data_IF_388488256445
#
_entry.id   IF_388488256445
#
_cell.length_a   1.000
_cell.length_b   1.000
_cell.length_c   1.000
_cell.angle_alpha   90.00
_cell.angle_beta   90.00
_cell.angle_gamma   90.00
#
_symmetry.space_group_name_H-M   'P 1'
#
loop_
_entity.id
_entity.type
_entity.pdbx_description
1 polymer ?
#
# COMPACT_ATOMS: atom_id res chain seq x y z
N UNK A 1 16.36 6.78 0.81
CA UNK A 1 14.88 7.15 -0.07
C UNK A 1 15.15 8.15 -1.31
N UNK A 2 14.79 8.37 -2.11
CA UNK A 2 14.52 9.15 -3.03
C UNK A 2 13.53 8.59 -4.50
N UNK A 3 12.64 9.27 -4.44
CA UNK A 3 11.46 9.39 -5.62
C UNK A 3 11.81 10.36 -6.59
N UNK A 4 11.92 9.78 -7.66
CA UNK A 4 12.81 10.22 -8.83
C UNK A 4 12.05 9.93 -10.00
N UNK A 5 10.66 8.92 -10.00
CA UNK A 5 10.22 8.67 -11.34
C UNK A 5 9.96 9.93 -12.39
N UNK A 6 8.95 10.24 -11.77
CA UNK A 6 8.68 11.74 -12.71
C UNK A 6 9.40 12.86 -13.00
N UNK A 7 10.40 12.65 -11.95
CA UNK A 7 11.61 14.00 -12.42
C UNK A 7 11.81 14.13 -14.21
N UNK A 8 12.12 14.89 -14.80
CA UNK A 8 12.98 14.84 -16.10
C UNK A 8 13.79 15.29 -16.03
N UNK A 9 14.58 16.02 -14.83
CA UNK A 9 16.06 17.01 -15.04
C UNK A 9 17.19 15.40 -14.77
N UNK A 10 17.97 15.85 -14.28
CA UNK A 10 19.36 15.18 -14.28
C UNK A 10 18.83 14.23 -12.93
N UNK A 11 19.29 13.23 -13.00
CA UNK A 11 19.63 12.49 -11.49
C UNK A 11 20.82 12.47 -11.18
N UNK A 12 21.22 12.79 -9.93
CA UNK A 12 22.45 12.69 -9.40
C UNK A 12 23.00 11.40 -9.10
N UNK A 13 24.36 11.22 -9.46
CA UNK A 13 25.10 10.40 -9.17
C UNK A 13 25.01 9.92 -8.15
N UNK A 14 24.94 8.90 -7.20
CA UNK A 14 25.30 8.64 -6.09
C UNK A 14 25.86 7.63 -6.22
N UNK A 15 27.34 7.83 -4.92
CA UNK A 15 28.43 6.48 -4.98
C UNK A 15 28.11 5.76 -4.18
N UNK A 16 28.72 4.69 -4.51
CA UNK A 16 28.47 3.31 -3.25
C UNK A 16 28.54 3.41 -1.79
N UNK A 17 28.18 3.55 -0.95
CA UNK A 17 28.92 3.68 0.20
C UNK A 17 29.54 2.37 0.81
N UNK A 18 31.09 2.16 1.29
CA UNK A 18 31.33 1.51 1.86
C UNK A 18 31.73 1.55 3.84
N UNK A 19 31.07 0.65 4.35
CA UNK A 19 31.40 0.72 5.93
C UNK A 19 32.24 -0.50 6.24
N UNK A 20 33.50 0.10 6.60
CA UNK A 20 34.66 -0.86 6.80
C UNK A 20 34.45 -1.30 8.36
N UNK A 21 34.40 -2.49 8.74
CA UNK A 21 33.35 -2.86 10.10
C UNK A 21 35.00 -4.10 10.58
N UNK A 22 35.29 -4.08 12.28
CA UNK A 22 35.88 -5.38 12.01
C UNK A 22 35.16 -7.20 11.97
N UNK A 23 33.83 -6.43 12.04
CA UNK A 23 32.83 -8.66 11.75
C UNK A 23 31.92 -8.22 10.71
N UNK A 24 32.54 -7.62 9.54
CA UNK A 24 31.51 -7.99 8.43
C UNK A 24 30.13 -8.66 8.04
N UNK A 25 30.14 -9.77 8.22
CA UNK A 25 29.42 -10.85 8.44
C UNK A 25 27.93 -10.26 9.99
N UNK A 26 28.47 -9.92 11.01
CA UNK A 26 28.10 -10.08 11.73
C UNK A 26 27.25 -8.59 11.71
N UNK A 27 27.78 -7.69 10.80
CA UNK A 27 26.97 -6.55 11.02
C UNK A 27 25.92 -6.63 9.66
N UNK A 28 26.56 -7.56 9.12
CA UNK A 28 25.20 -7.74 8.02
C UNK A 28 24.51 -8.74 7.92
N UNK A 29 24.26 -9.63 8.95
CA UNK A 29 23.33 -10.37 9.74
C UNK A 29 22.33 -9.68 10.96
N UNK A 30 23.05 -8.58 11.39
CA UNK A 30 22.39 -7.67 12.27
C UNK A 30 21.71 -6.89 11.91
N UNK A 31 22.15 -6.56 10.38
CA UNK A 31 21.26 -5.09 9.53
C UNK A 31 20.23 -5.51 8.47
N UNK A 32 19.84 -6.95 8.79
CA UNK A 32 18.98 -7.60 7.67
C UNK A 32 17.61 -7.44 8.14
N UNK A 33 17.13 -7.27 9.07
CA UNK A 33 15.75 -6.65 10.01
C UNK A 33 15.77 -5.21 10.12
N UNK A 34 17.02 -4.61 9.85
CA UNK A 34 16.57 -3.09 9.50
C UNK A 34 16.43 -2.78 8.06
N UNK A 35 16.94 -3.79 7.57
CA UNK A 35 17.01 -3.65 5.93
C UNK A 35 15.36 -3.54 5.38
N UNK A 36 14.75 -5.20 5.98
CA UNK A 36 13.45 -5.37 5.64
C UNK A 36 12.23 -4.20 6.09
N UNK A 37 13.28 -3.52 7.40
CA UNK A 37 12.24 -2.25 8.19
C UNK A 37 12.42 -1.57 7.11
N UNK A 38 13.50 -0.60 6.37
CA UNK A 38 13.44 0.36 5.20
C UNK A 38 12.60 0.12 4.30
N UNK A 39 13.00 -1.58 3.85
CA UNK A 39 11.79 -1.69 2.42
C UNK A 39 10.26 -1.48 2.77
N UNK A 40 9.91 -1.57 3.70
CA UNK A 40 8.62 -1.48 4.02
C UNK A 40 8.14 -0.43 4.17
N UNK A 41 9.34 0.45 4.67
CA UNK A 41 9.19 1.94 4.88
C UNK A 41 8.88 2.94 3.13
N UNK A 42 9.87 2.02 2.44
CA UNK A 42 10.15 2.69 1.24
C UNK A 42 8.96 2.44 0.33
N UNK A 43 8.53 1.41 0.50
CA UNK A 43 7.12 1.03 -0.23
C UNK A 43 5.95 1.84 -0.25
N UNK A 44 5.67 1.88 0.99
CA UNK A 44 4.93 2.80 1.45
C UNK A 44 4.67 3.51 1.22
N UNK A 45 6.20 4.65 1.18
CA UNK A 45 6.62 6.36 0.93
C UNK A 45 6.39 6.07 -0.54
N UNK A 46 6.64 5.32 -1.49
CA UNK A 46 6.31 4.98 -3.04
C UNK A 46 5.36 5.01 -3.85
N UNK A 47 4.33 4.19 -2.58
CA UNK A 47 2.41 4.50 -2.66
C UNK A 47 2.17 6.02 -2.65
N UNK A 48 2.17 6.23 -1.70
CA UNK A 48 1.60 7.42 -1.12
C UNK A 48 2.31 8.74 -2.36
N UNK A 49 3.65 8.82 -2.56
CA UNK A 49 4.32 9.56 -3.68
C UNK A 49 4.03 9.24 -5.36
N UNK A 50 2.95 8.26 -4.88
CA UNK A 50 2.76 8.13 -6.97
C UNK A 50 1.77 8.87 -7.15
N UNK A 51 1.08 9.50 -8.25
CA UNK A 51 0.27 10.19 -8.68
C UNK A 51 -1.08 9.36 -8.41
N UNK A 52 -2.15 10.05 -8.33
CA UNK A 52 -3.95 9.54 -8.54
C UNK A 52 -4.10 8.64 -9.98
N UNK A 53 -3.69 8.94 -11.44
CA UNK A 53 -3.21 8.36 -12.64
C UNK A 53 -2.84 7.93 -12.57
N UNK A 54 -2.13 7.31 -11.90
CA UNK A 54 -0.95 5.90 -12.13
C UNK A 54 -1.27 4.98 -11.06
N UNK A 55 -1.81 5.72 -9.86
CA UNK A 55 -1.98 4.72 -8.69
C UNK A 55 -3.09 4.00 -8.55
N UNK A 56 -3.93 3.69 -9.67
CA UNK A 56 -5.47 3.37 -9.23
C UNK A 56 -5.64 2.49 -8.46
N UNK A 57 -7.32 2.11 -8.63
CA UNK A 57 -7.52 1.09 -7.38
C UNK A 57 -7.31 -0.25 -7.90
N UNK A 58 -6.81 -0.46 -9.71
CA UNK A 58 -6.51 -1.93 -10.22
C UNK A 58 -4.90 -2.02 -9.92
N UNK A 59 -4.19 -0.85 -9.92
CA UNK A 59 -2.80 -0.73 -9.86
C UNK A 59 -2.27 -0.81 -8.49
N UNK A 60 -3.04 -0.10 -7.39
CA UNK A 60 -2.89 -0.49 -6.31
C UNK A 60 -2.77 -1.85 -6.23
N UNK A 61 -4.07 -2.85 -6.13
CA UNK A 61 -4.57 -4.14 -5.72
C UNK A 61 -3.45 -5.05 -6.69
N UNK A 62 -2.74 -4.42 -7.86
CA UNK A 62 -1.82 -5.22 -8.69
C UNK A 62 -0.67 -5.48 -7.66
N UNK A 63 -0.21 -4.41 -7.54
CA UNK A 63 0.70 -4.34 -6.29
C UNK A 63 1.03 -4.72 -5.36
N UNK A 64 0.09 -4.97 -4.63
CA UNK A 64 -0.39 -5.99 -3.02
C UNK A 64 -0.09 -7.18 -3.97
N UNK A 65 -0.84 -7.95 -4.58
CA UNK A 65 -1.01 -8.94 -5.13
C UNK A 65 0.45 -9.55 -5.27
N UNK A 66 1.46 -8.78 -5.96
CA UNK A 66 2.34 -9.02 -6.12
C UNK A 66 4.01 -9.03 -4.83
N UNK A 67 3.32 -9.31 -3.41
CA UNK A 67 3.73 -9.45 -2.68
C UNK A 67 3.13 -11.58 -2.18
N UNK A 68 2.58 -11.71 -2.87
CA UNK A 68 2.73 -13.07 -2.79
C UNK A 68 4.24 -13.65 -2.95
N UNK A 69 5.24 -13.15 -4.07
CA UNK A 69 6.29 -13.63 -3.96
C UNK A 69 6.96 -13.89 -2.89
N UNK A 70 6.44 -13.05 -2.35
CA UNK A 70 7.17 -13.24 -0.55
C UNK A 70 6.67 -14.12 0.65
N UNK A 71 5.84 -14.61 0.15
CA UNK A 71 4.58 -15.23 0.51
C UNK A 71 3.84 -15.38 1.67
N UNK A 72 3.18 -13.93 1.12
CA UNK A 72 1.58 -13.65 1.65
C UNK A 72 0.96 -14.35 1.05
N UNK A 73 -0.37 -14.62 1.91
CA UNK A 73 -1.52 -15.16 0.59
C UNK A 73 -2.22 -14.05 0.79
N UNK A 74 -2.61 -13.43 -0.56
CA UNK A 74 -3.39 -12.54 -0.65
C UNK A 74 -4.28 -12.77 -1.58
N UNK A 75 -5.58 -11.97 -0.85
CA UNK A 75 -7.06 -12.38 -1.80
C UNK A 75 -7.16 -10.60 -1.92
N UNK A 76 -8.16 -10.84 -3.09
CA UNK A 76 -8.71 -9.67 -3.71
C UNK A 76 -10.04 -9.43 -3.97
N UNK A 77 -11.20 -9.07 -3.35
CA UNK A 77 -12.56 -9.18 -3.66
C UNK A 77 -12.97 -7.84 -4.01
N UNK A 78 -13.86 -8.31 -5.21
CA UNK A 78 -14.21 -7.29 -6.68
C UNK A 78 -15.73 -6.79 -5.72
N UNK A 79 -16.60 -5.81 -6.40
CA UNK A 79 -17.36 -4.83 -6.19
C UNK A 79 -19.05 -6.07 -5.62
N UNK A 80 -18.61 -7.10 -6.79
CA UNK A 80 -19.65 -8.15 -6.68
C UNK A 80 -19.61 -8.98 -5.39
N UNK A 81 -18.35 -9.58 -4.90
CA UNK A 81 -18.09 -10.27 -4.12
C UNK A 81 -18.46 -9.20 -2.95
N UNK A 82 -18.01 -8.48 -2.55
CA UNK A 82 -18.22 -7.08 -1.57
C UNK A 82 -19.79 -6.72 -1.65
N UNK A 83 -20.82 -6.68 -2.37
CA UNK A 83 -22.41 -6.68 -2.42
C UNK A 83 -22.43 -7.73 -1.45
N UNK A 84 -21.79 -8.80 -1.92
CA UNK A 84 -22.76 -10.23 -1.49
C UNK A 84 -22.58 -10.16 0.35
N UNK A 85 -21.22 -9.70 0.34
CA UNK A 85 -21.36 -9.62 1.83
C UNK A 85 -21.61 -8.25 2.38
N UNK A 86 -22.36 -7.82 1.50
CA UNK A 86 -22.85 -6.46 2.47
C UNK A 86 -22.20 -5.14 2.56
N UNK A 87 -21.30 -5.70 1.85
CA UNK A 87 -19.85 -4.13 2.18
C UNK A 87 -20.69 -2.83 1.43
N UNK A 88 -21.27 -2.43 1.72
CA UNK A 88 -22.21 -0.76 1.21
C UNK A 88 -21.59 0.10 1.41
N UNK A 89 -20.97 0.41 2.35
CA UNK A 89 -20.86 1.64 2.47
C UNK A 89 -18.82 2.26 1.91
N UNK A 90 -18.47 0.66 1.76
CA UNK A 90 -17.05 0.90 0.88
C UNK A 90 -17.91 1.56 -0.66
N UNK A 91 -18.76 0.24 -1.15
CA UNK A 91 -18.85 0.34 -2.32
C UNK A 91 -19.50 2.01 -2.76
N UNK A 92 -20.35 2.43 -1.64
CA UNK A 92 -21.14 3.78 -1.83
C UNK A 92 -19.69 5.32 -2.02
N UNK A 93 -19.16 4.71 -1.68
CA UNK A 93 -17.62 5.55 -1.72
C UNK A 93 -17.00 5.83 -3.34
N UNK A 94 -17.02 4.49 -3.80
CA UNK A 94 -16.09 4.16 -4.86
C UNK A 94 -17.45 4.67 -6.33
N UNK A 95 -18.30 4.64 -5.70
CA UNK A 95 -19.69 4.61 -7.11
C UNK A 95 -19.66 5.41 -7.50
N UNK A 96 -18.89 6.79 -7.37
CA UNK A 96 -19.02 7.90 -8.51
C UNK A 96 -17.62 7.57 -9.22
N UNK A 97 -16.93 6.47 -9.24
CA UNK A 97 -15.98 6.63 -10.13
C UNK A 97 -15.70 5.42 -11.01
N UNK A 98 -15.37 5.38 -12.38
CA UNK A 98 -15.03 4.37 -13.07
C UNK A 98 -13.65 3.32 -12.49
N UNK A 99 -13.16 3.80 -11.52
CA UNK A 99 -12.06 3.20 -11.24
C UNK A 99 -12.48 2.00 -10.15
N UNK A 100 -12.61 0.72 -10.13
CA UNK A 100 -13.38 -0.61 -9.55
C UNK A 100 -12.79 -0.59 -8.55
N UNK A 101 -14.09 -0.37 -7.15
CA UNK A 101 -13.81 -0.96 -5.87
C UNK A 101 -12.83 -2.31 -5.68
N UNK A 102 -12.00 -2.29 -4.53
CA UNK A 102 -11.53 -3.45 -4.24
C UNK A 102 -11.46 -3.59 -2.74
N UNK A 103 -11.49 -4.73 -1.98
CA UNK A 103 -10.97 -5.10 -0.68
C UNK A 103 -9.89 -6.29 -0.56
N UNK A 104 -8.36 -5.61 -0.31
CA UNK A 104 -7.04 -6.35 -0.34
C UNK A 104 -7.09 -6.99 0.79
N UNK A 105 -7.19 -8.09 0.77
CA UNK A 105 -6.45 -9.33 1.99
C UNK A 105 -5.51 -10.05 2.21
N UNK A 106 -4.42 -9.58 2.87
CA UNK A 106 -2.85 -9.92 3.08
C UNK A 106 -3.21 -10.60 3.94
N UNK A 107 -2.78 -12.28 4.36
CA UNK A 107 -2.39 -12.50 5.07
C UNK A 107 -0.87 -13.52 5.55
N UNK A 108 -0.26 -12.94 6.33
CA UNK A 108 1.44 -13.39 6.93
C UNK A 108 0.57 -14.37 7.67
N UNK A 109 1.61 -15.54 7.75
CA UNK A 109 0.80 -17.39 8.90
C UNK A 109 2.44 -17.03 9.47
N UNK A 110 3.32 -16.65 9.90
CA UNK A 110 4.48 -16.93 10.31
C UNK A 110 4.36 -17.15 12.26
N UNK A 111 2.91 -17.56 12.54
CA UNK A 111 3.46 -17.09 14.18
C UNK A 111 2.59 -18.87 14.21
N UNK A 112 2.12 -19.58 15.40
CA UNK A 112 1.85 -20.89 15.45
C UNK A 112 0.30 -21.16 14.74
N UNK A 113 -0.01 -22.05 14.56
CA UNK A 113 -1.28 -22.70 14.17
C UNK A 113 -2.42 -22.47 15.03
N UNK A 114 -3.12 -22.31 13.90
CA UNK A 114 -4.49 -21.84 15.52
C UNK A 114 -4.52 -20.61 16.47
N UNK A 115 -3.56 -19.80 16.17
CA UNK A 115 -3.37 -18.41 17.34
C UNK A 115 -4.33 -17.37 16.16
N UNK A 116 -5.33 -16.80 16.93
CA UNK A 116 -5.61 -15.91 15.70
C UNK A 116 -4.78 -14.73 15.95
N UNK A 117 -5.13 -14.24 14.35
CA UNK A 117 -4.01 -13.26 13.44
C UNK A 117 -4.57 -11.87 14.05
N UNK A 118 -3.53 -11.19 14.20
CA UNK A 118 -3.30 -9.59 14.59
C UNK A 118 -4.12 -9.10 13.14
N UNK A 119 -5.07 -8.31 13.35
CA UNK A 119 -5.83 -7.54 12.58
C UNK A 119 -5.42 -5.89 12.07
N UNK A 120 -4.90 -5.60 11.00
CA UNK A 120 -4.49 -4.31 10.42
C UNK A 120 -5.71 -3.56 9.37
N UNK A 121 -6.11 -2.49 9.37
CA UNK A 121 -7.06 -1.88 8.50
C UNK A 121 -6.69 -0.58 7.91
N UNK A 122 -6.63 -0.45 7.00
CA UNK A 122 -5.98 0.48 6.44
C UNK A 122 -6.70 1.26 5.03
N UNK A 123 -7.23 2.66 5.44
CA UNK A 123 -7.82 3.13 4.61
C UNK A 123 -7.44 3.53 3.37
N UNK A 124 -7.56 3.31 2.17
CA UNK A 124 -7.30 2.96 0.33
C UNK A 124 -8.28 4.01 -0.41
N UNK A 125 -8.33 5.44 0.18
CA UNK A 125 -8.67 6.30 -1.43
C UNK A 125 -7.70 7.08 -2.13
N UNK A 126 -7.19 6.21 -3.43
CA UNK A 126 -6.39 6.54 -4.21
C UNK A 126 -6.73 7.98 -4.52
N UNK A 127 -7.74 8.63 -4.73
CA UNK A 127 -8.06 10.19 -5.05
C UNK A 127 -8.96 10.40 -4.49
N UNK A 128 -9.23 11.76 -3.31
CA UNK A 128 -10.32 11.71 -3.12
C UNK A 128 -11.02 13.59 -2.86
N UNK A 129 -11.97 13.42 -4.18
CA UNK A 129 -12.91 15.13 -4.32
C UNK A 129 -13.60 15.24 -3.18
N UNK A 130 -14.24 14.16 -2.14
CA UNK A 130 -15.07 14.56 -1.46
C UNK A 130 -16.57 13.76 -2.37
N UNK A 131 -16.73 13.20 -3.51
CA UNK A 131 -17.60 12.85 -4.25
C UNK A 131 -18.35 14.65 -4.14
N UNK A 132 -19.92 13.89 -4.21
CA UNK A 132 -20.94 14.98 -3.93
C UNK A 132 -20.80 16.41 -2.83
N UNK A 133 -19.80 15.82 -1.80
CA UNK A 133 -19.44 16.92 -0.99
C UNK A 133 -18.40 17.23 -1.21
N UNK A 134 -17.88 17.95 -2.68
CA UNK A 134 -16.69 18.47 -3.40
C UNK A 134 -16.07 19.43 -2.17
N UNK A 135 -14.55 18.91 -1.66
CA UNK A 135 -13.98 19.86 -1.56
C UNK A 135 -13.02 20.79 -2.01
N UNK A 136 -13.00 21.67 -1.26
CA UNK A 136 -12.39 22.90 -1.98
C UNK A 136 -10.72 22.85 -2.83
N UNK A 137 -10.74 23.45 -3.88
CA UNK A 137 -9.86 23.43 -4.97
C UNK A 137 -8.55 23.25 -4.45
N UNK A 138 -8.32 24.33 -3.29
CA UNK A 138 -7.09 24.50 -2.44
C UNK A 138 -6.78 22.95 -1.48
N UNK A 139 -5.47 22.59 -2.05
CA UNK A 139 -5.12 21.01 -1.37
C UNK A 139 -5.92 20.23 -1.55
N UNK A 140 -7.02 20.05 -2.53
CA UNK A 140 -7.35 18.77 -3.48
C UNK A 140 -6.56 18.10 -4.70
N UNK A 141 -5.20 18.77 -4.33
CA UNK A 141 -4.29 17.96 -5.25
C UNK A 141 -3.49 16.87 -3.99
N UNK A 142 -3.53 17.43 -2.90
CA UNK A 142 -2.72 16.63 -1.77
C UNK A 142 -3.54 15.00 -1.20
N UNK A 143 -4.82 15.25 -2.34
CA UNK A 143 -5.86 13.97 -1.41
C UNK A 143 -5.00 12.92 -2.40
N UNK A 144 -4.51 12.62 -2.91
CA UNK A 144 -3.11 11.58 -3.68
C UNK A 144 -2.75 10.73 -2.26
N UNK A 145 -2.42 11.55 -1.94
CA UNK A 145 -2.00 10.81 -0.09
C UNK A 145 -3.72 10.01 0.85
N UNK A 146 -4.43 10.33 0.28
CA UNK A 146 -5.67 10.22 1.16
C UNK A 146 -5.58 8.02 1.21
N UNK A 147 -4.87 7.46 0.86
CA UNK A 147 -4.84 5.97 0.75
C UNK A 147 -3.60 5.83 1.84
N UNK A 148 -2.85 6.33 2.63
CA UNK A 148 -1.91 6.24 3.25
C UNK A 148 -1.78 5.14 4.39
N UNK A 149 -2.71 5.29 5.50
CA UNK A 149 -3.32 3.86 6.21
C UNK A 149 -3.17 2.92 5.50
N UNK A 150 -3.65 2.29 4.33
CA UNK A 150 -3.38 1.30 3.32
C UNK A 150 -2.07 1.10 2.86
N UNK A 151 -1.57 1.92 2.37
CA UNK A 151 0.24 2.19 2.41
C UNK A 151 0.89 1.64 3.68
N UNK A 152 0.53 2.08 4.52
CA UNK A 152 1.29 1.41 5.85
C UNK A 152 0.82 0.00 6.02
N UNK A 153 -0.19 -0.33 6.54
CA UNK A 153 -0.50 -1.03 5.90
C UNK A 153 0.07 -2.34 5.33
N UNK A 154 0.06 -2.00 4.15
CA UNK A 154 0.71 -2.65 3.08
C UNK A 154 2.65 -2.83 3.45
N UNK A 155 3.08 -1.39 4.01
CA UNK A 155 4.47 -1.50 3.80
C UNK A 155 4.65 -2.49 5.60
N UNK A 156 3.86 -2.50 6.33
CA UNK A 156 4.22 -3.62 7.81
C UNK A 156 3.98 -5.10 7.08
N UNK A 157 3.29 -5.39 6.27
CA UNK A 157 2.91 -6.65 5.71
C UNK A 157 4.16 -7.10 4.91
N UNK A 158 5.10 -6.39 3.73
CA UNK A 158 5.88 -6.25 3.28
C UNK A 158 7.09 -6.66 4.53
N UNK A 159 7.32 -5.93 5.24
CA UNK A 159 8.66 -5.69 6.28
C UNK A 159 8.42 -7.32 7.48
N UNK A 160 7.25 -7.83 7.77
CA UNK A 160 6.72 -8.90 8.37
C UNK A 160 7.03 -10.24 7.14
N UNK A 161 7.02 -9.82 6.08
CA UNK A 161 7.37 -11.10 5.38
C UNK A 161 9.17 -11.33 5.05
N UNK A 162 9.53 -9.98 5.17
CA UNK A 162 11.09 -9.81 4.94
C UNK A 162 11.54 -10.28 5.76
N UNK A 163 10.88 -10.18 6.98
CA UNK A 163 11.86 -10.39 8.22
C UNK A 163 11.75 -12.20 8.71
N UNK A 164 10.83 -13.04 8.46
CA UNK A 164 10.15 -13.89 8.71
C UNK A 164 9.63 -13.63 9.92
N UNK A 165 8.64 -12.82 9.86
CA UNK A 165 8.19 -12.42 11.87
C UNK A 165 7.34 -13.76 12.16
N UNK A 166 7.52 -13.98 13.32
CA UNK A 166 7.08 -15.13 14.39
C UNK A 166 5.69 -14.79 14.94
N UNK A 167 4.53 -14.39 13.64
CA UNK A 167 3.19 -13.95 14.49
C UNK A 167 2.68 -14.21 12.81
N UNK A 168 0.88 -14.42 13.40
CA UNK A 168 0.29 -14.13 12.64
C UNK A 168 -0.64 -12.95 12.15
N UNK A 169 -0.72 -12.26 11.30
CA UNK A 169 -1.07 -11.12 10.84
C UNK A 169 -2.03 -10.76 9.38
N UNK A 170 -3.10 -10.43 9.29
CA UNK A 170 -3.73 -10.11 8.74
C UNK A 170 -3.79 -8.69 7.67
N UNK A 171 -3.84 -8.28 7.08
CA UNK A 171 -3.53 -6.65 6.36
C UNK A 171 -5.10 -6.83 5.49
N UNK A 172 -5.89 -5.37 6.17
CA UNK A 172 -7.08 -5.83 5.25
C UNK A 172 -6.81 -3.91 4.92
N UNK A 173 -7.04 -3.81 3.40
CA UNK A 173 -7.00 -2.36 2.70
C UNK A 173 -8.68 -2.35 1.96
N UNK A 174 -9.41 -1.32 2.03
CA UNK A 174 -10.09 -1.04 1.33
C UNK A 174 -9.59 -0.04 0.31
N UNK A 175 -9.64 -0.63 -0.96
CA UNK A 175 -9.38 0.85 -2.10
C UNK A 175 -10.56 0.67 -3.17
N UNK A 176 -10.74 2.41 -2.72
CA UNK A 176 -11.64 2.82 -3.74
C UNK A 176 -10.92 4.27 -4.41
N UNK A 177 -11.90 5.02 -5.16
CA UNK A 177 -11.54 6.54 -5.56
C UNK A 177 -12.93 7.43 -5.24
N UNK A 178 -12.62 8.15 -4.66
CA UNK A 178 -13.64 9.15 -4.16
C UNK A 178 -13.73 10.00 -5.13
N UNK A 179 -15.23 10.25 -6.22
CA UNK A 179 -14.95 11.04 -7.72
C UNK A 179 -16.20 11.57 -7.74
N UNK A 180 -16.74 12.69 -7.91
CA UNK A 180 -18.31 13.29 -8.65
C UNK A 180 -18.68 12.64 -9.32
N UNK A 181 -17.88 12.07 -10.57
CA UNK A 181 -17.83 11.28 -11.67
C UNK A 181 -17.13 10.77 -12.32
N UNK A 182 -17.12 10.05 -13.08
CA UNK A 182 -16.02 8.84 -13.48
C UNK A 182 -14.90 9.12 -14.54
N UNK A 183 -15.22 10.33 -15.32
CA UNK A 183 -14.16 11.02 -15.95
C UNK A 183 -13.61 12.39 -15.95
N UNK A 184 -13.83 12.56 -14.40
CA UNK A 184 -13.09 13.82 -13.43
C UNK A 184 -11.60 13.32 -13.64
N UNK A 185 -10.72 14.28 -14.09
CA UNK A 185 -9.40 14.24 -14.66
C UNK A 185 -8.82 14.49 -12.99
N UNK A 186 -7.59 13.68 -12.39
CA UNK A 186 -6.87 13.45 -11.15
C UNK A 186 -6.06 14.13 -11.10
#
# INVERSE_FOLDING_TARGET
YDFQTYKTGDKPARAPVTMMVGKPEAVAAAGKPMMALAEGVYFTRELVNEPANVLTTDDFAARLAAMQELGLDVEILDEVEMTKLGMRALLGVGQGSESPSKLVIMQWRGGKAGEAPLALVGKGVVFDTGGISIKAAAGMEEMTMDMGGAGVVAGVMRTLALRGAKANVVGLVGIVENMPDGRAQR
#
